data_IF_600107792209
#
_entry.id   IF_600107792209
#
_cell.length_a   1.000
_cell.length_b   1.000
_cell.length_c   1.000
_cell.angle_alpha   90.00
_cell.angle_beta   90.00
_cell.angle_gamma   90.00
#
_symmetry.space_group_name_H-M   'P 1'
#
loop_
_entity.id
_entity.type
_entity.pdbx_description
1 polymer ?
#
# COMPACT_ATOMS: atom_id res chain seq x y z
N UNK A 1 8.08 8.81 9.99
CA UNK A 1 7.09 10.07 9.41
C UNK A 1 6.88 9.76 7.91
N UNK A 2 8.15 10.21 7.19
CA UNK A 2 8.78 10.66 5.93
C UNK A 2 8.35 9.44 5.22
N UNK A 3 8.67 8.71 5.48
CA UNK A 3 8.66 7.19 5.32
C UNK A 3 7.72 6.69 4.69
N UNK A 4 6.33 6.70 5.67
CA UNK A 4 5.02 6.80 5.89
C UNK A 4 4.40 7.24 4.08
N UNK A 5 4.51 8.47 4.44
CA UNK A 5 3.76 9.44 3.50
C UNK A 5 4.48 8.95 2.14
N UNK A 6 5.53 8.58 2.10
CA UNK A 6 6.42 8.49 0.43
C UNK A 6 5.57 7.03 0.14
N UNK A 7 5.53 5.61 1.15
CA UNK A 7 5.00 4.50 0.64
C UNK A 7 3.14 4.30 0.15
N UNK A 8 2.98 5.82 1.07
CA UNK A 8 1.39 5.79 0.56
C UNK A 8 1.20 6.87 -0.74
N UNK A 9 2.43 8.03 -1.13
CA UNK A 9 2.58 8.48 -2.02
C UNK A 9 2.28 7.45 -3.60
N UNK A 10 3.42 6.74 -3.33
CA UNK A 10 4.05 5.49 -4.27
C UNK A 10 3.29 4.34 -4.64
N UNK A 11 1.94 3.73 -3.89
CA UNK A 11 0.73 3.27 -4.06
C UNK A 11 -0.32 4.00 -4.95
N UNK A 12 -0.12 5.14 -4.46
CA UNK A 12 -1.83 6.49 -4.97
C UNK A 12 -0.75 6.54 -6.65
N UNK A 13 0.48 6.68 -6.73
CA UNK A 13 0.92 6.92 -8.02
C UNK A 13 0.54 5.85 -8.81
N UNK A 14 0.77 4.55 -8.11
CA UNK A 14 0.97 3.54 -8.99
C UNK A 14 -0.51 2.63 -9.82
N UNK A 15 -1.51 2.97 -8.10
CA UNK A 15 -2.44 2.29 -8.79
C UNK A 15 -3.94 3.30 -7.95
N UNK A 16 -3.69 4.68 -8.27
CA UNK A 16 -4.50 6.01 -8.32
C UNK A 16 -5.39 6.16 -7.24
N UNK A 17 -5.82 7.54 -7.18
CA UNK A 17 -6.36 8.31 -5.77
C UNK A 17 -7.80 7.32 -5.36
N UNK A 18 -8.54 6.75 -6.40
CA UNK A 18 -9.66 6.55 -6.18
C UNK A 18 -9.62 5.08 -5.77
N UNK A 19 -8.59 4.02 -5.88
CA UNK A 19 -8.42 2.88 -5.14
C UNK A 19 -7.76 3.03 -4.00
N UNK A 20 -7.24 4.18 -3.46
CA UNK A 20 -6.77 4.36 -2.23
C UNK A 20 -7.84 4.53 -1.62
N UNK A 21 -8.89 5.50 -1.60
CA UNK A 21 -9.99 6.14 -0.79
C UNK A 21 -10.77 4.78 -0.60
N UNK A 22 -10.82 3.80 -1.12
CA UNK A 22 -12.14 3.41 -1.75
C UNK A 22 -11.29 1.79 -0.46
N UNK A 23 -10.40 1.60 -0.32
CA UNK A 23 -9.53 0.31 0.61
C UNK A 23 -9.35 0.39 1.78
N UNK A 24 -9.20 -0.93 2.36
CA UNK A 24 -9.03 -1.02 3.88
C UNK A 24 -7.85 0.10 4.22
N UNK A 25 -6.51 -0.23 3.36
CA UNK A 25 -5.05 0.75 3.64
C UNK A 25 -5.72 1.64 3.74
N UNK A 26 -6.63 2.53 3.12
CA UNK A 26 -6.81 3.76 3.60
C UNK A 26 -7.36 4.19 5.43
N UNK A 27 -8.42 3.34 5.44
CA UNK A 27 -9.30 3.02 6.62
C UNK A 27 -8.28 2.66 7.94
N UNK A 28 -6.91 1.99 8.11
CA UNK A 28 -5.92 1.44 8.37
C UNK A 28 -4.74 2.72 8.71
N UNK A 29 -4.86 3.22 7.85
CA UNK A 29 -3.64 5.01 7.35
C UNK A 29 -4.25 5.68 8.67
N UNK A 30 -5.67 5.99 8.31
CA UNK A 30 -6.80 6.74 9.32
C UNK A 30 -6.59 6.78 10.24
N UNK A 31 -6.70 5.20 10.62
CA UNK A 31 -6.73 5.07 12.20
C UNK A 31 -5.03 4.76 12.81
N UNK A 32 -4.08 5.17 12.21
CA UNK A 32 -2.82 5.06 12.43
C UNK A 32 -2.50 3.60 12.85
N UNK A 33 -2.96 2.40 12.17
CA UNK A 33 -2.84 1.31 12.35
C UNK A 33 -1.72 0.36 11.27
N UNK A 34 -0.45 0.77 11.35
CA UNK A 34 1.00 1.08 10.14
C UNK A 34 0.82 -0.47 10.40
N UNK A 35 0.65 -1.50 11.11
CA UNK A 35 0.57 -3.02 11.46
C UNK A 35 0.10 -3.77 9.77
N UNK A 36 -1.21 -3.44 10.25
CA UNK A 36 -2.25 -4.00 9.34
C UNK A 36 -2.78 -3.01 8.09
N UNK A 37 -2.00 -1.85 8.01
CA UNK A 37 -1.83 -1.21 6.81
C UNK A 37 -0.69 -1.91 5.98
N UNK A 38 0.05 -2.22 6.14
CA UNK A 38 2.11 -3.17 5.85
C UNK A 38 1.34 -4.38 5.16
N UNK A 39 0.17 -4.83 5.79
CA UNK A 39 -0.55 -6.37 5.25
C UNK A 39 -1.42 -5.85 4.19
N UNK A 40 -2.18 -4.64 4.15
CA UNK A 40 -3.26 -4.34 3.27
C UNK A 40 -2.39 -4.02 1.66
N UNK A 41 -1.44 -3.03 2.06
CA UNK A 41 -0.79 -2.71 1.00
C UNK A 41 -0.29 -3.90 -0.07
N UNK A 42 0.02 -5.12 0.41
CA UNK A 42 0.91 -6.51 -0.27
C UNK A 42 0.09 -7.44 -0.89
N UNK A 43 -1.45 -6.83 -0.66
CA UNK A 43 -2.62 -7.63 -1.29
C UNK A 43 -2.75 -6.82 -2.77
N UNK A 44 -2.22 -6.12 -2.99
CA UNK A 44 -2.41 -5.08 -4.28
C UNK A 44 -1.41 -5.31 -5.26
N UNK A 45 -1.81 -6.91 -5.90
CA UNK A 45 -0.85 -7.80 -6.40
C UNK A 45 -1.82 -8.33 -7.75
N UNK A 46 -2.89 -7.86 -8.20
CA UNK A 46 -3.46 -8.03 -9.32
C UNK A 46 -3.51 -6.78 -10.28
N UNK A 47 -3.66 -7.53 -11.36
CA UNK A 47 -4.09 -6.27 -12.44
C UNK A 47 -4.74 -6.98 -13.52
N UNK A 48 -5.66 -6.51 -14.43
CA UNK A 48 -6.25 -6.95 -15.54
C UNK A 48 -6.75 -8.34 -15.57
N UNK A 49 -7.13 -9.08 -14.07
CA UNK A 49 -7.51 -10.49 -13.50
C UNK A 49 -6.62 -11.28 -13.15
N UNK A 50 -5.18 -10.93 -13.46
CA UNK A 50 -4.04 -11.58 -13.49
C UNK A 50 -3.20 -11.06 -12.31
N UNK A 51 -2.36 -12.20 -11.71
CA UNK A 51 -1.07 -11.97 -10.40
C UNK A 51 -0.06 -11.43 -11.61
N UNK A 52 0.21 -10.23 -11.22
CA UNK A 52 1.46 -9.83 -11.48
C UNK A 52 2.47 -9.61 -10.62
N UNK A 53 3.80 -10.39 -11.15
CA UNK A 53 4.73 -10.41 -9.90
C UNK A 53 6.08 -9.47 -9.90
N UNK A 54 5.34 -7.98 -10.54
CA UNK A 54 6.23 -6.87 -10.02
C UNK A 54 5.64 -5.88 -9.25
N UNK A 55 3.93 -6.35 -9.00
CA UNK A 55 2.85 -5.68 -8.42
C UNK A 55 3.67 -6.69 -6.96
N UNK A 56 3.53 -7.89 -7.03
CA UNK A 56 4.15 -8.55 -5.32
C UNK A 56 5.62 -8.17 -4.78
N UNK A 57 6.38 -7.75 -5.38
CA UNK A 57 7.75 -7.30 -5.21
C UNK A 57 7.61 -5.63 -5.06
N UNK A 58 6.68 -4.72 -5.56
CA UNK A 58 6.62 -3.68 -5.02
C UNK A 58 5.64 -3.60 -3.62
N UNK A 59 4.61 -4.70 -3.57
CA UNK A 59 4.05 -4.19 -2.31
C UNK A 59 5.17 -4.82 -1.53
N UNK A 60 5.94 -5.60 -1.65
CA UNK A 60 6.56 -6.07 -0.53
C UNK A 60 7.90 -4.97 -0.02
N UNK A 61 8.10 -4.03 -0.88
CA UNK A 61 8.85 -2.97 -0.65
C UNK A 61 7.99 -2.04 -0.14
N UNK A 62 6.89 -1.43 -0.44
CA UNK A 62 5.99 -0.40 0.00
C UNK A 62 5.93 -0.46 1.84
N UNK A 63 5.27 -2.29 1.96
CA UNK A 63 5.28 -2.42 2.94
C UNK A 63 6.25 -1.86 4.05
N UNK A 64 7.20 -2.18 3.98
CA UNK A 64 8.68 -2.11 4.99
C UNK A 64 8.45 -0.91 5.49
N UNK A 65 8.44 0.71 4.75
CA UNK A 65 8.19 1.96 5.37
C UNK A 65 7.46 2.29 5.97
N UNK A 66 6.06 1.27 6.00
CA UNK A 66 4.83 1.34 7.08
C UNK A 66 5.37 1.10 8.35
N UNK A 67 6.19 0.31 8.53
CA UNK A 67 6.91 -0.23 9.82
C UNK A 67 7.77 0.75 10.64
N UNK A 68 8.68 1.14 9.79
CA UNK A 68 9.45 2.22 10.18
C UNK A 68 9.06 3.12 10.75
N UNK A 69 9.42 4.00 12.25
CA UNK A 69 8.83 4.83 12.72
C UNK A 69 10.09 5.71 12.30
#
# INVERSE_FOLDING_TARGET
MENRISAIGDFVFNLGIGRYLASTLRKCVDAEDWVTASHEIRKWVFAGGKKLNGLVLRGEVESEPLLKS
#
